data_IF_812724431252
#
_entry.id   IF_812724431252
#
_cell.length_a   1.000
_cell.length_b   1.000
_cell.length_c   1.000
_cell.angle_alpha   90.00
_cell.angle_beta   90.00
_cell.angle_gamma   90.00
#
_symmetry.space_group_name_H-M   'P 1'
#
loop_
_entity.id
_entity.type
_entity.pdbx_description
1 polymer ?
#
# COMPACT_ATOMS: atom_id res chain seq x y z
N UNK A 1 67.61 62.62 -30.63
CA UNK A 1 66.36 63.34 -30.36
C UNK A 1 65.85 63.12 -29.65
N UNK A 2 65.98 64.27 -28.42
CA UNK A 2 64.89 64.60 -27.46
C UNK A 2 63.51 65.18 -28.00
N UNK A 3 62.46 64.77 -27.75
CA UNK A 3 60.98 65.46 -27.52
C UNK A 3 61.09 66.02 -26.31
N UNK A 4 61.29 67.52 -26.53
CA UNK A 4 60.72 68.39 -25.65
C UNK A 4 59.44 68.27 -25.23
N UNK A 5 58.72 67.79 -24.55
CA UNK A 5 57.11 68.04 -23.69
C UNK A 5 56.80 69.46 -23.57
N UNK A 6 56.29 70.67 -24.32
CA UNK A 6 55.87 71.73 -24.16
C UNK A 6 55.13 71.94 -22.42
N UNK A 7 55.65 71.48 -21.54
CA UNK A 7 54.19 72.03 -20.35
C UNK A 7 53.87 73.37 -20.07
N UNK A 8 52.97 73.80 -20.85
CA UNK A 8 52.41 75.00 -20.30
C UNK A 8 51.68 74.84 -19.12
N UNK A 9 52.59 75.88 -18.05
CA UNK A 9 52.43 76.28 -16.82
C UNK A 9 51.37 77.03 -17.03
N UNK A 10 49.83 76.85 -16.35
CA UNK A 10 48.85 77.65 -15.91
C UNK A 10 49.37 78.76 -15.12
N UNK A 11 49.81 80.11 -15.23
CA UNK A 11 49.78 80.92 -14.26
C UNK A 11 48.22 81.27 -13.52
N UNK A 12 48.10 80.56 -12.41
CA UNK A 12 47.17 80.90 -11.44
C UNK A 12 47.71 82.09 -10.04
N UNK A 13 47.33 83.41 -10.75
CA UNK A 13 46.97 84.03 -9.61
C UNK A 13 46.13 83.95 -8.98
N UNK A 14 45.77 82.90 -7.63
CA UNK A 14 44.77 82.30 -7.06
C UNK A 14 44.76 83.49 -5.94
N UNK A 15 44.06 84.06 -6.29
CA UNK A 15 42.74 84.70 -4.61
C UNK A 15 42.58 84.43 -4.13
N UNK A 16 43.37 84.67 -2.83
CA UNK A 16 43.15 83.91 -1.47
C UNK A 16 41.41 83.23 -1.33
N UNK A 17 40.65 83.68 -1.59
CA UNK A 17 38.96 83.99 -1.63
C UNK A 17 39.09 82.26 -2.47
N UNK A 18 39.27 81.88 -3.69
CA UNK A 18 39.16 81.22 -4.52
C UNK A 18 39.77 80.02 -3.99
N UNK A 19 40.84 79.88 -3.03
CA UNK A 19 41.36 78.52 -2.29
C UNK A 19 40.57 78.45 -1.13
N UNK A 20 39.85 79.46 -0.29
CA UNK A 20 39.14 78.88 0.86
C UNK A 20 37.77 78.62 0.36
N UNK A 21 36.74 79.03 -0.86
CA UNK A 21 35.90 78.08 -1.40
C UNK A 21 36.38 76.55 -1.62
N UNK A 22 37.28 76.92 -2.45
CA UNK A 22 38.06 75.29 -2.47
C UNK A 22 37.82 74.11 -1.47
N UNK A 23 38.52 74.59 -0.81
CA UNK A 23 38.68 74.16 0.65
C UNK A 23 37.25 73.74 1.13
N UNK A 24 36.40 74.75 0.70
CA UNK A 24 35.20 74.55 2.13
C UNK A 24 33.91 73.84 0.42
N UNK A 25 34.11 73.80 -0.71
CA UNK A 25 33.29 72.59 -1.67
C UNK A 25 34.18 71.29 -1.18
N UNK A 26 35.58 71.09 -0.85
CA UNK A 26 36.07 69.59 -0.66
C UNK A 26 35.55 69.19 0.56
N UNK A 27 35.68 70.00 1.65
CA UNK A 27 35.09 69.38 2.47
C UNK A 27 33.78 69.10 3.09
N UNK A 28 33.09 69.79 2.19
CA UNK A 28 31.23 69.33 2.10
C UNK A 28 31.06 68.14 1.62
N UNK A 29 32.29 67.98 0.20
CA UNK A 29 31.65 66.72 -0.18
C UNK A 29 32.51 65.59 0.31
N UNK A 30 33.36 65.79 1.12
CA UNK A 30 33.97 64.67 1.86
C UNK A 30 33.11 64.25 3.12
N UNK A 31 32.75 65.43 3.75
CA UNK A 31 31.21 64.79 4.89
C UNK A 31 29.93 64.29 4.23
N UNK A 32 29.63 65.15 2.82
CA UNK A 32 28.43 64.06 2.45
C UNK A 32 29.09 62.43 2.11
N UNK A 33 30.04 62.27 1.37
CA UNK A 33 30.84 60.86 1.26
C UNK A 33 30.71 60.21 2.40
N UNK A 34 31.17 60.76 3.16
CA UNK A 34 31.87 59.85 4.64
C UNK A 34 29.99 59.71 5.46
N UNK A 35 29.66 60.44 5.89
CA UNK A 35 27.88 60.31 6.35
C UNK A 35 26.94 59.46 5.38
N UNK A 36 27.46 59.40 3.93
CA UNK A 36 26.53 58.39 2.94
C UNK A 36 27.56 57.26 3.24
N UNK A 37 28.78 56.89 3.32
CA UNK A 37 29.71 55.24 3.95
C UNK A 37 29.33 54.87 5.00
N UNK A 38 28.87 56.07 6.18
CA UNK A 38 28.53 55.43 7.38
C UNK A 38 26.74 55.43 7.62
N UNK A 39 26.22 56.04 6.88
CA UNK A 39 24.57 55.33 6.89
C UNK A 39 24.23 54.00 6.30
N UNK A 40 25.30 53.64 4.74
CA UNK A 40 25.34 52.65 4.13
C UNK A 40 26.21 51.29 5.14
N UNK A 41 27.39 51.50 6.20
CA UNK A 41 27.50 50.55 6.64
C UNK A 41 26.51 50.08 8.02
N UNK A 42 25.84 51.01 8.52
CA UNK A 42 24.57 50.94 9.25
C UNK A 42 23.69 50.04 8.33
N UNK A 43 23.48 50.50 7.81
CA UNK A 43 21.96 49.55 6.82
C UNK A 43 22.43 48.42 6.40
N UNK A 44 23.55 47.86 6.39
CA UNK A 44 23.89 47.01 6.16
C UNK A 44 24.30 46.03 7.17
N UNK A 45 24.63 46.35 8.15
CA UNK A 45 24.88 45.39 10.26
C UNK A 45 23.41 45.08 10.06
N UNK A 46 22.39 46.29 10.24
CA UNK A 46 21.70 45.96 10.51
C UNK A 46 20.39 45.32 9.62
N UNK A 47 20.92 44.81 8.32
CA UNK A 47 20.13 44.07 7.41
C UNK A 47 20.70 42.62 7.29
N UNK A 48 22.30 42.45 7.99
CA UNK A 48 22.65 41.55 8.23
C UNK A 48 22.09 40.81 9.93
N UNK A 49 21.82 41.35 10.77
CA UNK A 49 21.43 41.04 12.09
C UNK A 49 19.73 40.41 11.58
N UNK A 50 19.01 41.37 10.36
CA UNK A 50 17.23 40.69 10.39
C UNK A 50 18.03 39.87 9.66
N UNK A 51 18.96 39.36 9.11
CA UNK A 51 19.01 38.30 7.99
C UNK A 51 19.13 36.70 8.57
N UNK A 52 20.41 37.36 9.98
CA UNK A 52 20.58 36.29 10.86
C UNK A 52 19.26 35.75 11.63
N UNK A 53 18.48 36.55 12.36
CA UNK A 53 17.18 36.23 13.16
C UNK A 53 16.32 35.75 12.64
N UNK A 54 15.43 36.40 11.43
CA UNK A 54 15.02 35.40 10.17
C UNK A 54 15.30 33.93 9.91
N UNK A 55 16.57 34.08 9.67
CA UNK A 55 17.36 32.36 9.33
C UNK A 55 17.40 31.75 10.88
N UNK A 56 17.50 32.04 12.18
CA UNK A 56 17.12 31.33 12.92
C UNK A 56 16.21 30.88 13.05
N UNK A 57 14.99 31.99 13.09
CA UNK A 57 13.64 31.61 13.29
C UNK A 57 13.07 30.67 12.36
N UNK A 58 13.17 30.72 10.91
CA UNK A 58 12.88 29.73 10.14
C UNK A 58 13.62 28.02 10.99
N UNK A 59 14.87 28.65 11.09
CA UNK A 59 15.36 27.29 11.46
C UNK A 59 14.39 26.54 12.72
N UNK A 60 13.83 27.22 13.49
CA UNK A 60 13.62 26.77 14.39
C UNK A 60 11.88 26.31 14.55
N UNK A 61 11.43 26.85 13.09
CA UNK A 61 10.26 26.69 12.58
C UNK A 61 10.23 25.45 12.09
N UNK A 62 11.22 25.11 11.27
CA UNK A 62 11.37 24.01 10.50
C UNK A 62 11.63 22.70 11.40
N UNK A 63 12.55 23.13 12.32
CA UNK A 63 12.97 21.87 13.49
C UNK A 63 11.63 21.61 14.21
N UNK A 64 10.55 22.41 14.84
CA UNK A 64 9.30 21.96 15.39
C UNK A 64 8.33 21.39 14.23
N UNK A 65 8.51 21.65 12.79
CA UNK A 65 7.48 21.07 12.47
C UNK A 65 7.81 19.43 11.40
N UNK A 66 9.60 19.12 11.81
CA UNK A 66 9.59 18.03 11.57
C UNK A 66 9.92 17.37 12.57
N UNK A 67 9.99 17.47 13.96
CA UNK A 67 9.73 17.05 15.13
C UNK A 67 7.99 16.64 15.36
N UNK A 68 7.19 17.59 14.60
CA UNK A 68 5.81 17.22 14.20
C UNK A 68 5.34 16.24 13.61
N UNK A 69 5.98 16.07 12.42
CA UNK A 69 5.70 15.09 11.45
C UNK A 69 6.50 13.97 11.96
N UNK A 70 7.78 13.37 12.52
CA UNK A 70 8.55 12.73 12.83
C UNK A 70 7.05 12.17 14.09
N UNK A 71 6.62 12.73 14.87
CA UNK A 71 5.73 12.62 15.90
C UNK A 71 4.75 11.86 15.30
N UNK A 72 3.76 12.26 14.32
CA UNK A 72 2.82 11.55 13.67
C UNK A 72 3.27 10.25 13.01
N UNK A 73 4.48 10.55 12.72
CA UNK A 73 4.89 8.85 11.85
C UNK A 73 4.66 7.92 12.83
N UNK A 74 5.63 8.21 13.77
CA UNK A 74 5.55 7.22 15.20
C UNK A 74 4.01 6.88 15.54
N UNK A 75 3.31 7.75 15.61
CA UNK A 75 1.61 7.46 15.69
C UNK A 75 1.04 6.53 15.01
N UNK A 76 1.72 6.91 13.86
CA UNK A 76 1.20 6.17 12.88
C UNK A 76 1.60 4.41 12.19
N UNK A 77 2.94 3.93 12.97
CA UNK A 77 3.83 3.29 13.24
C UNK A 77 3.23 2.37 14.11
N UNK A 78 2.62 2.86 15.28
CA UNK A 78 2.38 2.67 16.30
C UNK A 78 0.60 2.10 16.72
N UNK A 79 -0.46 2.87 15.68
CA UNK A 79 -1.27 2.19 14.96
C UNK A 79 -1.09 0.63 14.24
N UNK A 80 -0.33 0.74 13.06
CA UNK A 80 -0.42 -0.07 11.95
C UNK A 80 0.20 -0.87 13.06
N UNK A 81 1.04 -1.43 13.69
CA UNK A 81 1.70 -2.66 14.51
C UNK A 81 0.41 -3.27 15.93
N UNK A 82 -0.61 -2.02 16.07
CA UNK A 82 -1.32 -2.49 16.67
C UNK A 82 -2.55 -3.32 16.09
N UNK A 83 -2.57 -2.67 15.03
CA UNK A 83 -3.82 -3.29 13.92
C UNK A 83 -3.31 -5.01 13.56
N UNK A 84 -1.86 -4.74 12.96
CA UNK A 84 -1.40 -6.16 12.80
C UNK A 84 -1.25 -7.05 14.05
N UNK A 85 -0.99 -6.68 14.98
CA UNK A 85 -0.62 -7.73 16.35
C UNK A 85 -2.67 -7.98 16.66
N UNK A 86 -3.69 -7.08 16.61
CA UNK A 86 -4.76 -7.40 16.63
C UNK A 86 -4.98 -8.67 15.26
N UNK A 87 -5.05 -8.52 14.47
CA UNK A 87 -5.50 -9.31 12.96
C UNK A 87 -4.69 -10.89 13.57
N UNK A 88 -3.11 -10.73 13.84
CA UNK A 88 -2.59 -11.99 14.24
C UNK A 88 -3.31 -12.75 14.93
N UNK A 89 -3.68 -12.13 16.32
CA UNK A 89 -4.40 -13.09 17.83
C UNK A 89 -6.00 -12.96 16.76
N UNK A 90 -6.47 -12.52 16.06
CA UNK A 90 -7.75 -12.73 15.64
C UNK A 90 -7.56 -13.95 14.79
N UNK A 91 -6.48 -14.42 13.91
CA UNK A 91 -6.01 -15.78 13.69
C UNK A 91 -5.92 -16.83 14.04
N UNK A 92 -5.47 -16.61 14.90
CA UNK A 92 -4.77 -17.51 15.55
C UNK A 92 -6.06 -17.68 16.62
N UNK A 93 -7.13 -17.36 17.52
CA UNK A 93 -8.68 -17.90 17.95
C UNK A 93 -9.12 -18.00 17.08
N UNK A 94 -8.94 -17.94 15.56
CA UNK A 94 -9.77 -18.56 14.77
C UNK A 94 -9.90 -20.17 14.60
N UNK A 95 -8.12 -19.99 14.22
CA UNK A 95 -7.22 -21.52 14.44
C UNK A 95 -8.18 -22.44 15.15
N UNK A 96 -7.45 -21.95 16.77
CA UNK A 96 -8.36 -22.35 18.24
C UNK A 96 -9.45 -22.66 18.13
N UNK A 97 -10.66 -21.83 17.60
CA UNK A 97 -11.82 -22.19 17.61
C UNK A 97 -12.14 -23.37 16.46
N UNK A 98 -11.36 -23.28 15.24
CA UNK A 98 -11.63 -24.41 14.80
C UNK A 98 -10.91 -25.82 15.10
N UNK A 99 -9.70 -25.67 15.73
CA UNK A 99 -9.64 -26.46 15.94
C UNK A 99 -10.82 -27.53 17.28
N UNK A 100 -11.10 -26.81 18.24
CA UNK A 100 -12.07 -26.84 19.02
C UNK A 100 -13.29 -27.52 18.85
N UNK A 101 -13.57 -26.93 17.14
CA UNK A 101 -15.02 -27.61 16.64
C UNK A 101 -14.53 -28.59 15.82
N UNK A 102 -13.43 -29.24 15.84
CA UNK A 102 -13.20 -30.31 15.20
C UNK A 102 -12.69 -31.58 16.10
N UNK A 103 -12.34 -31.19 17.43
CA UNK A 103 -12.56 -32.06 19.03
C UNK A 103 -13.34 -32.31 19.19
N UNK A 104 -14.63 -31.11 19.20
CA UNK A 104 -16.35 -31.69 19.66
C UNK A 104 -17.13 -32.63 18.72
N UNK A 105 -16.72 -32.29 17.30
CA UNK A 105 -16.85 -33.44 16.19
C UNK A 105 -16.61 -34.65 16.57
N UNK A 106 -15.61 -34.48 16.83
CA UNK A 106 -14.84 -36.64 16.95
C UNK A 106 -15.43 -36.94 18.01
N UNK A 107 -15.42 -36.14 19.34
CA UNK A 107 -16.60 -36.27 20.53
C UNK A 107 -17.62 -36.96 20.37
N UNK A 108 -18.20 -36.20 19.84
CA UNK A 108 -19.83 -36.88 18.89
C UNK A 108 -20.05 -37.79 17.79
N UNK A 109 -18.38 -38.21 17.03
CA UNK A 109 -18.59 -39.40 16.51
C UNK A 109 -18.04 -40.19 17.13
N UNK A 110 -17.42 -40.24 18.30
CA UNK A 110 -16.91 -41.23 19.02
C UNK A 110 -18.10 -41.90 20.33
N UNK A 111 -19.16 -40.94 20.41
CA UNK A 111 -19.82 -41.30 21.41
C UNK A 111 -21.45 -41.97 20.38
N UNK A 112 -21.56 -41.22 19.10
CA UNK A 112 -22.45 -42.73 18.13
C UNK A 112 -21.61 -43.37 17.91
N UNK A 113 -20.42 -43.64 17.85
CA UNK A 113 -19.91 -44.96 17.54
C UNK A 113 -19.94 -46.08 19.17
N UNK A 114 -19.62 -45.36 20.18
CA UNK A 114 -20.44 -45.93 21.87
C UNK A 114 -21.82 -46.35 21.38
N UNK A 115 -22.93 -46.01 20.99
CA UNK A 115 -24.31 -46.26 20.63
C UNK A 115 -24.25 -47.45 19.84
N UNK A 116 -23.70 -47.25 18.33
CA UNK A 116 -23.68 -48.64 17.33
C UNK A 116 -22.65 -49.06 17.76
N UNK A 117 -23.36 -50.86 18.31
CA UNK A 117 -22.35 -52.13 18.26
C UNK A 117 -21.10 -52.48 17.04
N UNK A 118 -20.71 -51.57 16.54
CA UNK A 118 -20.09 -51.44 15.27
C UNK A 118 -17.98 -51.41 15.88
N UNK A 119 -17.86 -51.80 16.68
CA UNK A 119 -16.44 -52.02 17.66
C UNK A 119 -16.14 -53.29 17.02
N UNK A 120 -16.15 -53.78 16.15
CA UNK A 120 -15.34 -55.38 14.86
C UNK A 120 -14.98 -55.14 13.59
N UNK A 121 -14.00 -53.55 13.39
CA UNK A 121 -13.62 -54.04 12.34
C UNK A 121 -12.46 -52.56 12.44
N UNK A 122 -11.51 -52.56 13.72
CA UNK A 122 -10.25 -52.53 13.16
C UNK A 122 -9.05 -53.13 13.76
N UNK A 123 -9.26 -54.78 13.57
CA UNK A 123 -8.22 -55.73 13.90
C UNK A 123 -7.63 -56.19 12.31
N UNK A 124 -7.78 -55.23 11.05
CA UNK A 124 -7.24 -55.72 10.01
C UNK A 124 -6.54 -54.41 9.34
N UNK A 125 -5.67 -53.25 9.87
CA UNK A 125 -4.23 -52.73 9.40
C UNK A 125 -3.21 -52.78 10.21
N UNK A 126 -2.88 -54.12 10.48
CA UNK A 126 -1.18 -54.67 10.74
C UNK A 126 -1.07 -55.00 9.36
N UNK A 127 0.23 -53.92 8.59
CA UNK A 127 0.43 -54.54 7.23
C UNK A 127 0.18 -53.01 6.54
N UNK A 128 1.19 -52.62 6.58
CA UNK A 128 1.75 -51.00 6.42
C UNK A 128 1.61 -50.82 4.46
N UNK A 129 0.56 -50.27 3.92
CA UNK A 129 0.47 -49.81 2.74
C UNK A 129 -0.22 -48.04 2.74
N UNK A 130 1.00 -47.47 2.57
CA UNK A 130 0.88 -45.90 2.46
C UNK A 130 -0.12 -46.04 1.08
N UNK A 131 -1.46 -45.22 1.22
CA UNK A 131 -1.57 -44.35 0.21
C UNK A 131 -2.14 -44.65 -1.07
N UNK A 132 -2.84 -45.69 -1.50
CA UNK A 132 -3.50 -45.94 -3.22
C UNK A 132 -5.13 -46.42 -2.27
N UNK A 133 -6.13 -45.24 -2.75
CA UNK A 133 -7.56 -45.33 -2.88
C UNK A 133 -7.76 -46.45 -3.07
N UNK A 134 -8.71 -47.07 -3.01
CA UNK A 134 -9.57 -48.33 -3.58
C UNK A 134 -10.09 -48.06 -5.03
N UNK A 135 -8.94 -47.82 -5.84
CA UNK A 135 -9.61 -47.25 -7.17
C UNK A 135 -10.13 -48.47 -7.99
N UNK A 136 -10.41 -49.65 -7.98
CA UNK A 136 -10.91 -50.40 -8.21
C UNK A 136 -12.43 -50.65 -7.52
N UNK A 137 -12.56 -49.89 -6.25
CA UNK A 137 -13.76 -50.31 -5.58
C UNK A 137 -14.81 -49.21 -5.87
N UNK A 138 -14.13 -47.80 -5.87
CA UNK A 138 -14.83 -46.81 -6.96
C UNK A 138 -15.15 -46.99 -8.67
N UNK A 139 -14.05 -47.67 -9.07
CA UNK A 139 -14.75 -48.06 -10.68
C UNK A 139 -15.84 -49.14 -10.51
N UNK A 140 -15.95 -50.19 -9.77
CA UNK A 140 -16.95 -51.00 -9.19
C UNK A 140 -18.27 -50.62 -8.72
N UNK A 141 -18.08 -49.31 -8.28
CA UNK A 141 -19.07 -48.41 -7.07
C UNK A 141 -19.73 -47.71 -9.07
N UNK A 142 -19.23 -47.47 -9.69
CA UNK A 142 -19.38 -46.72 -10.78
C UNK A 142 -20.29 -47.29 -11.82
N UNK A 143 -19.74 -49.03 -12.02
CA UNK A 143 -20.56 -50.07 -12.63
C UNK A 143 -21.76 -50.47 -12.04
N UNK A 144 -22.10 -50.41 -10.75
CA UNK A 144 -23.15 -50.74 -10.13
C UNK A 144 -24.29 -49.46 -10.06
N UNK A 145 -24.29 -48.50 -11.11
CA UNK A 145 -25.33 -47.63 -11.46
C UNK A 145 -25.95 -47.84 -12.13
N UNK A 146 -26.60 -48.59 -12.86
CA UNK A 146 -27.96 -48.70 -13.45
C UNK A 146 -28.31 -47.63 -13.76
N UNK A 147 -28.74 -46.81 -14.36
CA UNK A 147 -29.79 -45.55 -14.92
C UNK A 147 -30.54 -45.33 -13.73
N UNK A 148 -31.64 -46.71 -13.51
CA UNK A 148 -32.86 -46.39 -12.66
C UNK A 148 -32.22 -45.91 -11.27
N UNK A 149 -31.20 -46.16 -10.55
CA UNK A 149 -30.83 -45.85 -9.38
C UNK A 149 -29.91 -44.49 -9.36
N UNK A 150 -30.07 -43.78 -10.25
CA UNK A 150 -28.86 -42.65 -10.71
C UNK A 150 -29.33 -41.61 -9.29
N UNK A 151 -28.64 -41.00 -8.38
CA UNK A 151 -28.66 -40.28 -7.28
C UNK A 151 -29.33 -39.09 -8.14
N UNK A 152 -30.23 -38.75 -7.57
CA UNK A 152 -30.63 -37.19 -7.92
C UNK A 152 -30.14 -36.61 -8.07
N UNK A 153 -29.40 -36.07 -8.88
CA UNK A 153 -28.39 -35.02 -9.03
C UNK A 153 -28.93 -33.69 -9.04
N UNK A 154 -28.69 -33.01 -7.98
CA UNK A 154 -29.16 -31.48 -7.83
C UNK A 154 -28.51 -30.62 -9.09
N UNK A 155 -29.82 -29.76 -9.49
CA UNK A 155 -29.15 -28.68 -10.47
C UNK A 155 -27.95 -27.75 -9.98
N UNK A 156 -27.01 -27.82 -11.45
CA UNK A 156 -25.96 -26.35 -10.20
C UNK A 156 -26.54 -25.61 -10.64
N UNK A 157 -26.56 -24.30 -9.65
CA UNK A 157 -27.36 -23.30 -9.49
C UNK A 157 -26.00 -22.19 -9.83
N UNK A 158 -26.24 -21.08 -10.22
CA UNK A 158 -25.65 -19.84 -10.44
C UNK A 158 -26.47 -18.60 -9.77
N UNK A 159 -26.04 -17.74 -9.32
CA UNK A 159 -26.21 -16.81 -8.54
C UNK A 159 -25.93 -15.56 -9.50
N UNK A 160 -26.71 -14.71 -9.45
CA UNK A 160 -27.05 -13.47 -10.66
C UNK A 160 -27.23 -12.40 -9.56
N UNK A 161 -26.53 -11.64 -9.82
CA UNK A 161 -26.59 -9.96 -9.16
C UNK A 161 -27.39 -9.49 -9.75
N UNK A 162 -28.30 -8.12 -10.02
CA UNK A 162 -28.75 -7.77 -10.52
C UNK A 162 -28.86 -6.17 -9.09
N UNK A 163 -28.14 -4.73 -10.13
CA UNK A 163 -27.90 -3.31 -9.07
C UNK A 163 -28.93 -2.60 -9.89
N UNK A 164 -29.68 -2.24 -8.80
CA UNK A 164 -30.79 -1.41 -9.29
C UNK A 164 -30.99 -0.27 -8.70
N UNK A 165 -30.49 0.91 -8.91
CA UNK A 165 -30.37 2.36 -8.58
C UNK A 165 -29.91 3.25 -9.24
N UNK A 166 -30.54 4.93 -9.56
CA UNK A 166 -30.10 5.97 -9.71
C UNK A 166 -28.96 6.49 -8.73
N UNK A 167 -28.47 7.53 -9.44
CA UNK A 167 -27.12 8.19 -8.96
C UNK A 167 -26.96 8.42 -7.35
N UNK A 168 -27.80 8.77 -7.20
CA UNK A 168 -28.24 9.25 -5.66
C UNK A 168 -28.82 8.44 -4.63
N UNK A 169 -28.97 6.93 -4.89
CA UNK A 169 -29.26 6.26 -3.91
C UNK A 169 -28.54 4.88 -3.75
N UNK A 170 -27.89 4.08 -2.79
CA UNK A 170 -27.59 2.99 -2.52
C UNK A 170 -28.05 2.09 -3.24
N UNK A 171 -27.16 1.20 -4.04
CA UNK A 171 -27.50 0.79 -5.04
C UNK A 171 -28.36 -1.05 -4.82
N UNK A 172 -30.10 -1.30 -4.85
CA UNK A 172 -29.90 -2.45 -3.99
C UNK A 172 -29.97 -3.55 -5.08
N UNK A 173 -29.16 -4.25 -4.26
CA UNK A 173 -28.82 -5.33 -4.79
C UNK A 173 -30.01 -6.93 -4.70
N UNK A 174 -30.61 -6.73 -5.76
CA UNK A 174 -31.23 -8.37 -6.21
C UNK A 174 -30.66 -9.57 -6.80
N UNK A 175 -30.57 -10.55 -5.89
CA UNK A 175 -29.97 -11.44 -6.01
C UNK A 175 -30.79 -12.73 -6.55
N UNK A 176 -30.41 -13.42 -7.99
CA UNK A 176 -31.39 -14.51 -8.07
C UNK A 176 -30.63 -15.60 -8.51
N UNK A 177 -31.51 -16.78 -7.88
CA UNK A 177 -30.88 -18.34 -8.10
C UNK A 177 -31.40 -18.67 -9.14
N UNK A 178 -30.37 -19.25 -10.69
CA UNK A 178 -30.36 -19.43 -11.83
C UNK A 178 -30.03 -21.17 -11.66
N UNK A 179 -31.06 -22.14 -12.34
CA UNK A 179 -29.80 -23.31 -12.49
C UNK A 179 -29.19 -23.05 -13.91
N UNK A 180 -27.88 -23.75 -14.22
CA UNK A 180 -27.51 -23.38 -15.39
C UNK A 180 -27.60 -24.40 -16.28
N UNK A 181 -28.05 -24.00 -17.62
CA UNK A 181 -28.32 -24.72 -18.49
C UNK A 181 -27.34 -25.48 -19.07
N UNK A 182 -27.59 -26.63 -19.80
CA UNK A 182 -27.26 -27.81 -20.28
C UNK A 182 -25.58 -27.14 -21.48
N UNK A 183 -26.05 -25.78 -22.27
CA UNK A 183 -25.11 -25.57 -22.90
C UNK A 183 -23.72 -24.78 -22.05
N UNK A 184 -24.46 -24.01 -21.17
CA UNK A 184 -23.60 -23.48 -20.29
C UNK A 184 -22.99 -24.65 -19.65
N UNK A 185 -23.15 -25.67 -19.06
CA UNK A 185 -22.74 -26.80 -18.32
C UNK A 185 -21.60 -27.46 -19.51
N UNK A 186 -22.20 -27.69 -20.78
CA UNK A 186 -21.29 -28.27 -21.83
C UNK A 186 -19.70 -27.13 -21.61
N UNK A 187 -20.08 -25.70 -21.68
CA UNK A 187 -19.25 -24.56 -21.55
C UNK A 187 -18.16 -24.62 -20.49
N UNK A 188 -18.63 -25.06 -19.17
CA UNK A 188 -18.10 -25.35 -18.34
C UNK A 188 -17.06 -26.27 -18.17
N UNK A 189 -17.94 -27.43 -18.78
CA UNK A 189 -17.04 -28.86 -18.69
C UNK A 189 -15.59 -28.81 -19.72
N UNK A 190 -15.86 -27.76 -20.98
CA UNK A 190 -14.84 -27.80 -22.05
C UNK A 190 -13.68 -26.73 -21.68
N UNK A 191 -13.96 -25.64 -20.38
CA UNK A 191 -12.92 -24.72 -20.20
C UNK A 191 -12.37 -25.24 -19.09
N UNK A 192 -13.17 -26.06 -17.92
CA UNK A 192 -12.46 -26.38 -16.61
C UNK A 192 -12.28 -27.91 -16.82
N UNK A 193 -12.65 -28.78 -17.69
CA UNK A 193 -11.84 -30.33 -17.89
C UNK A 193 -10.31 -29.92 -18.09
N UNK A 194 -9.61 -31.48 -17.16
CA UNK A 194 -8.17 -31.62 -17.14
C UNK A 194 -8.60 -32.19 -18.69
N UNK A 195 -6.86 -31.61 -19.36
CA UNK A 195 -6.60 -31.76 -20.63
C UNK A 195 -6.08 -33.46 -20.40
N UNK A 196 -5.54 -34.53 -21.39
CA UNK A 196 -5.24 -35.52 -21.17
C UNK A 196 -3.58 -35.95 -20.91
N UNK A 197 -3.43 -34.58 -20.78
CA UNK A 197 -1.48 -34.41 -20.67
C UNK A 197 -0.93 -33.53 -19.52
N UNK A 198 -2.03 -33.14 -18.60
CA UNK A 198 -2.05 -31.98 -18.16
C UNK A 198 -1.99 -33.03 -16.74
N UNK A 199 -1.31 -31.95 -15.76
CA UNK A 199 -0.76 -32.55 -14.69
C UNK A 199 -1.79 -31.73 -13.36
N UNK A 200 -2.23 -32.93 -12.54
CA UNK A 200 -3.36 -31.98 -12.02
C UNK A 200 -2.76 -30.13 -11.03
N UNK A 201 -1.92 -30.27 -10.72
CA UNK A 201 -0.96 -29.20 -10.62
C UNK A 201 -1.32 -27.40 -12.02
N UNK A 202 -0.79 -28.37 -12.83
CA UNK A 202 -1.05 -27.11 -14.03
C UNK A 202 -2.74 -27.20 -14.49
N UNK A 203 -3.69 -28.17 -14.19
CA UNK A 203 -4.62 -27.69 -13.79
C UNK A 203 -5.60 -26.84 -13.16
N UNK A 204 -4.98 -26.94 -12.36
CA UNK A 204 -5.40 -26.17 -10.92
C UNK A 204 -4.94 -24.64 -11.47
N UNK A 205 -3.46 -24.70 -11.59
CA UNK A 205 -3.09 -23.28 -12.10
C UNK A 205 -3.46 -22.91 -13.15
N UNK A 206 -3.68 -23.26 -14.52
CA UNK A 206 -4.69 -22.75 -15.50
C UNK A 206 -6.03 -22.30 -15.02
N UNK A 207 -6.90 -23.33 -14.44
CA UNK A 207 -8.16 -22.58 -13.60
C UNK A 207 -8.14 -21.87 -13.06
N UNK A 208 -6.53 -21.29 -12.01
CA UNK A 208 -6.81 -20.23 -11.28
C UNK A 208 -6.47 -18.59 -12.20
N UNK A 209 -5.84 -19.23 -13.09
CA UNK A 209 -5.35 -17.98 -13.65
C UNK A 209 -6.16 -17.55 -14.98
N UNK A 210 -7.43 -18.36 -15.38
CA UNK A 210 -8.14 -17.84 -16.36
C UNK A 210 -10.05 -18.00 -15.41
N UNK A 211 -9.12 -17.41 -14.01
CA UNK A 211 -10.51 -17.10 -13.40
C UNK A 211 -10.57 -15.18 -13.86
N UNK A 212 -11.75 -14.99 -14.57
CA UNK A 212 -12.08 -14.02 -14.79
C UNK A 212 -13.63 -13.88 -14.29
N UNK A 213 -13.89 -14.56 -13.26
CA UNK A 213 -14.81 -14.80 -12.47
C UNK A 213 -14.25 -14.41 -11.05
N UNK A 214 -14.40 -13.05 -10.65
CA UNK A 214 -14.58 -12.94 -9.46
C UNK A 214 -15.82 -13.72 -8.32
N UNK A 215 -15.58 -14.61 -8.04
CA UNK A 215 -16.31 -15.20 -7.13
C UNK A 215 -16.49 -14.77 -5.40
#
# INVERSE_FOLDING_TARGET
MMIMASWVQPDLDCSPLLLELLKAVVLGVLVAALTAAQKYKCTVKWAERAASELSQDLGKSLQAELEAEQKKRVRSERAATRLQNQLRDAFVRERELWSALAEARREDLESECGRCGLSKERELADGGVAGRYPWEEMERAKCQHDERTAPQLRPLIKTEFQYEGGADTAPEIITKEIPYSATELAKLQDRYSRLPRETETECVWRVSLTGEDRI
#
